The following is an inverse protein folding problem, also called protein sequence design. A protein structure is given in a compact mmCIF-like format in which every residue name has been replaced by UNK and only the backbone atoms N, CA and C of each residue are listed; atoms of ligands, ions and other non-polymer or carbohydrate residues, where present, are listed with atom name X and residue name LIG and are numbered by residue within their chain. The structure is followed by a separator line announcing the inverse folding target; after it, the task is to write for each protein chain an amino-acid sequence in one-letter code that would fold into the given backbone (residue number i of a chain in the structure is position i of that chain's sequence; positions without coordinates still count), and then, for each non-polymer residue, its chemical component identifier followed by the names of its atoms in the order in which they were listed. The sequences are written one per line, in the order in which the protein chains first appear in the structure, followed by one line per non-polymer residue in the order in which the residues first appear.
data_IF_496937962219
#
_entry.id   IF_496937962219
#
_cell.length_a   1.000
_cell.length_b   1.000
_cell.length_c   1.000
_cell.angle_alpha   90.00
_cell.angle_beta   90.00
_cell.angle_gamma   90.00
#
_symmetry.space_group_name_H-M   'P 1'
#
loop_
_entity.id
_entity.type
_entity.pdbx_description
1 polymer ?
#
# COMPACT_ATOMS: atom_id res chain seq x y z
N UNK A 1 8.92 -22.12 -35.39
CA UNK A 1 9.38 -21.73 -36.83
C UNK A 1 10.60 -20.84 -36.28
N UNK A 2 11.49 -20.94 -36.57
CA UNK A 2 12.65 -20.04 -36.52
C UNK A 2 13.44 -19.59 -35.35
N UNK A 3 13.66 -20.80 -34.86
CA UNK A 3 15.07 -20.55 -33.58
C UNK A 3 15.83 -19.35 -33.72
N UNK A 4 16.85 -18.63 -32.86
CA UNK A 4 18.15 -18.24 -32.91
C UNK A 4 18.89 -18.54 -32.14
N UNK A 5 19.76 -19.07 -32.38
CA UNK A 5 21.32 -19.84 -31.27
C UNK A 5 21.70 -18.29 -30.29
N UNK A 6 22.24 -18.77 -29.34
CA UNK A 6 23.52 -18.60 -28.55
C UNK A 6 24.04 -17.58 -27.91
N UNK A 7 24.57 -17.45 -26.85
CA UNK A 7 25.63 -16.78 -25.73
C UNK A 7 26.06 -17.45 -24.94
N UNK A 8 26.79 -18.11 -24.79
CA UNK A 8 27.13 -19.16 -23.62
C UNK A 8 28.50 -17.76 -22.86
N UNK A 9 28.20 -17.10 -21.68
CA UNK A 9 29.44 -16.49 -20.91
C UNK A 9 29.52 -17.44 -19.84
N UNK A 10 30.47 -17.49 -19.75
CA UNK A 10 32.10 -18.79 -19.16
C UNK A 10 31.97 -17.80 -17.40
N UNK A 11 31.77 -18.90 -16.61
CA UNK A 11 31.26 -18.20 -15.09
C UNK A 11 33.18 -18.68 -14.95
N UNK A 12 33.37 -17.81 -13.93
CA UNK A 12 34.48 -17.36 -13.14
C UNK A 12 34.04 -17.59 -11.74
N UNK A 13 34.88 -18.93 -11.24
CA UNK A 13 34.16 -19.04 -9.30
C UNK A 13 35.10 -18.53 -8.75
N UNK A 14 34.62 -17.14 -7.85
CA UNK A 14 35.68 -16.48 -6.82
C UNK A 14 35.60 -17.03 -5.79
N UNK A 15 35.95 -18.32 -5.43
CA UNK A 15 36.27 -18.41 -3.65
C UNK A 15 36.07 -17.40 -2.69
N UNK A 16 35.35 -17.07 -2.13
CA UNK A 16 34.91 -16.52 -0.82
C UNK A 16 35.84 -17.14 0.33
N UNK A 17 36.15 -16.52 0.87
CA UNK A 17 36.85 -17.02 2.55
C UNK A 17 35.34 -16.20 3.42
N UNK A 18 35.21 -17.58 4.14
CA UNK A 18 34.29 -17.49 5.55
C UNK A 18 34.94 -16.48 6.31
N UNK A 19 34.56 -15.07 6.40
CA UNK A 19 34.69 -14.47 7.63
C UNK A 19 33.18 -14.52 8.73
N UNK A 20 34.17 -15.10 9.91
CA UNK A 20 33.39 -15.36 11.19
C UNK A 20 32.08 -14.05 11.68
N UNK A 21 30.92 -14.14 11.56
CA UNK A 21 29.85 -13.07 12.25
C UNK A 21 30.06 -13.04 13.62
N UNK A 22 30.01 -12.17 13.99
CA UNK A 22 30.02 -12.05 15.43
C UNK A 22 28.63 -12.18 16.30
N UNK A 23 29.11 -12.82 17.40
CA UNK A 23 28.03 -13.42 18.29
C UNK A 23 27.23 -12.40 19.03
N UNK A 24 25.91 -12.47 18.17
CA UNK A 24 25.01 -11.09 19.33
C UNK A 24 24.87 -11.54 20.51
N UNK A 25 25.59 -10.47 21.15
CA UNK A 25 25.34 -10.27 22.84
C UNK A 25 24.03 -10.40 23.23
N UNK A 26 23.81 -11.18 24.21
CA UNK A 26 22.53 -11.46 25.21
C UNK A 26 21.77 -10.34 25.34
N UNK A 27 20.86 -9.66 25.12
CA UNK A 27 20.29 -8.17 25.77
C UNK A 27 19.69 -8.58 27.37
N UNK A 28 20.42 -7.86 28.33
CA UNK A 28 20.06 -7.89 29.75
C UNK A 28 20.12 -6.88 29.85
N UNK A 29 19.16 -6.04 30.77
CA UNK A 29 19.24 -5.27 31.62
C UNK A 29 20.68 -4.39 32.66
N UNK A 30 21.05 -2.82 31.97
CA UNK A 30 21.66 -2.86 32.16
C UNK A 30 23.11 -2.59 31.26
N UNK A 31 23.29 -3.84 30.20
CA UNK A 31 23.76 -3.92 28.79
C UNK A 31 24.17 -2.82 28.36
N UNK A 32 25.19 -2.54 27.20
CA UNK A 32 25.30 -1.36 26.22
C UNK A 32 24.41 -1.49 24.82
N UNK A 33 23.93 -0.39 24.46
CA UNK A 33 22.71 -0.48 23.57
C UNK A 33 23.04 0.79 22.46
N UNK A 34 22.99 0.47 21.30
CA UNK A 34 23.38 1.59 20.03
C UNK A 34 22.49 3.02 19.84
N UNK A 35 21.37 2.89 20.31
CA UNK A 35 20.67 3.82 19.61
C UNK A 35 19.02 4.02 20.78
N UNK A 36 19.14 5.37 21.01
CA UNK A 36 18.13 5.74 22.18
C UNK A 36 17.00 5.32 21.43
N UNK A 37 16.01 4.60 22.27
CA UNK A 37 14.28 4.35 22.30
C UNK A 37 14.25 3.54 21.21
N UNK A 38 15.51 2.69 21.17
CA UNK A 38 15.66 1.35 20.33
C UNK A 38 14.69 0.35 21.32
N UNK A 39 14.10 -0.31 21.26
CA UNK A 39 12.90 -1.81 22.02
C UNK A 39 13.95 -3.16 21.58
N UNK A 40 13.56 -4.03 22.47
CA UNK A 40 13.67 -5.58 22.36
C UNK A 40 13.21 -6.29 23.17
N UNK A 41 12.09 -7.20 22.56
CA UNK A 41 11.38 -7.96 23.79
C UNK A 41 12.34 -9.58 23.64
N UNK A 42 12.11 -9.57 24.55
CA UNK A 42 12.75 -10.51 25.40
C UNK A 42 12.20 -11.63 26.57
N UNK A 43 12.09 -12.97 26.47
CA UNK A 43 10.85 -13.67 27.34
C UNK A 43 9.82 -12.57 28.20
N UNK A 44 8.66 -12.27 27.63
CA UNK A 44 7.56 -10.99 27.32
C UNK A 44 7.95 -10.59 28.37
N UNK A 45 9.17 -9.43 28.49
CA UNK A 45 9.56 -8.26 28.70
C UNK A 45 10.70 -7.35 27.66
N UNK A 46 9.88 -5.94 27.63
CA UNK A 46 10.59 -4.81 27.23
C UNK A 46 11.64 -4.30 27.71
N UNK A 47 12.49 -4.47 26.65
CA UNK A 47 13.71 -3.36 26.94
C UNK A 47 13.74 -2.13 26.45
N UNK A 48 14.13 -1.09 26.55
CA UNK A 48 14.05 0.32 25.93
C UNK A 48 15.62 0.79 26.04
N UNK A 49 16.15 1.23 24.97
CA UNK A 49 17.75 1.75 25.23
C UNK A 49 17.42 3.51 25.53
N UNK A 50 18.01 3.79 26.84
CA UNK A 50 17.66 4.81 27.57
C UNK A 50 19.14 5.24 28.09
N UNK A 51 19.40 6.69 27.63
CA UNK A 51 20.43 7.15 28.46
C UNK A 51 20.88 6.93 29.90
N UNK A 52 22.18 6.75 30.42
CA UNK A 52 22.13 6.53 31.66
C UNK A 52 23.64 7.49 31.46
N UNK A 53 23.79 8.71 32.33
CA UNK A 53 25.00 9.64 31.89
C UNK A 53 25.18 9.88 30.60
N UNK A 54 26.26 9.58 30.44
CA UNK A 54 27.09 9.95 28.83
C UNK A 54 27.24 8.13 27.97
N UNK A 55 26.20 7.34 28.61
CA UNK A 55 25.72 6.05 28.62
C UNK A 55 25.09 5.69 27.78
N UNK A 56 24.53 4.62 26.54
CA UNK A 56 23.19 3.92 26.44
C UNK A 56 23.39 2.80 27.23
N UNK A 57 22.12 2.41 27.63
CA UNK A 57 21.94 1.59 28.30
C UNK A 57 20.72 0.65 28.23
N UNK A 58 20.35 -0.73 27.97
CA UNK A 58 19.12 -1.26 28.29
C UNK A 58 18.17 -1.00 29.35
N UNK A 59 17.14 -0.17 30.07
CA UNK A 59 16.18 -0.16 30.71
C UNK A 59 15.30 -1.47 30.61
N UNK A 60 15.16 -2.36 31.37
CA UNK A 60 14.01 -3.04 31.08
C UNK A 60 12.79 -2.69 32.04
N UNK A 61 11.90 -2.60 31.51
CA UNK A 61 10.40 -2.00 32.07
C UNK A 61 9.28 -3.02 32.73
N UNK A 62 9.15 -2.49 33.98
CA UNK A 62 8.18 -3.55 34.41
C UNK A 62 6.84 -3.57 34.53
N UNK A 63 5.71 -4.16 33.85
CA UNK A 63 4.27 -4.15 34.02
C UNK A 63 3.51 -3.27 34.47
N UNK A 64 2.97 -1.77 33.93
CA UNK A 64 3.18 -0.74 34.63
C UNK A 64 1.42 -1.57 35.16
N UNK A 65 1.08 -1.63 36.13
CA UNK A 65 0.15 -1.98 37.35
C UNK A 65 -0.22 -0.19 37.83
N UNK A 66 -1.31 0.40 37.15
CA UNK A 66 -1.25 1.42 37.56
C UNK A 66 -1.39 2.03 38.77
N UNK A 67 -1.11 2.50 39.71
CA UNK A 67 -1.35 2.47 41.07
C UNK A 67 -1.51 3.98 41.22
N UNK A 68 -2.52 4.59 41.12
CA UNK A 68 -2.94 6.04 41.85
C UNK A 68 -3.35 5.94 42.60
N UNK A 69 -2.62 7.09 43.75
CA UNK A 69 -2.79 7.86 45.26
C UNK A 69 -2.34 9.00 45.38
N UNK A 70 -2.71 9.78 45.59
CA UNK A 70 -3.20 10.45 46.98
C UNK A 70 -4.10 11.25 46.70
N UNK A 71 -5.14 11.70 47.70
CA UNK A 71 -6.06 12.21 47.75
C UNK A 71 -6.03 14.03 47.93
N UNK A 72 -7.11 14.30 47.82
CA UNK A 72 -7.85 15.54 48.64
C UNK A 72 -9.09 15.96 48.18
N UNK A 73 -9.77 16.01 49.16
CA UNK A 73 -11.11 16.42 49.50
C UNK A 73 -11.91 17.56 48.49
N UNK A 74 -12.84 17.85 47.98
CA UNK A 74 -13.96 18.67 48.21
C UNK A 74 -15.57 18.13 47.60
N UNK A 75 -16.34 17.75 48.28
CA UNK A 75 -17.65 17.87 47.86
C UNK A 75 -18.34 19.01 46.51
N UNK A 76 -18.91 18.45 45.97
CA UNK A 76 -20.49 18.60 45.65
C UNK A 76 -20.68 17.77 44.69
N UNK A 77 -22.65 17.92 44.72
CA UNK A 77 -23.74 16.96 44.25
C UNK A 77 -23.86 17.22 42.45
N UNK A 78 -24.16 16.69 42.15
CA UNK A 78 -25.11 16.28 40.98
C UNK A 78 -25.28 17.18 40.03
N UNK A 79 -24.95 17.10 38.45
CA UNK A 79 -26.06 16.69 37.84
C UNK A 79 -25.72 15.30 36.21
N UNK A 80 -26.27 14.72 36.34
CA UNK A 80 -25.99 13.46 35.31
C UNK A 80 -26.63 14.09 34.13
N UNK A 81 -25.38 14.08 33.09
CA UNK A 81 -25.94 14.09 31.62
C UNK A 81 -24.96 12.96 30.84
N UNK A 82 -25.60 11.92 30.76
CA UNK A 82 -25.17 10.82 30.33
C UNK A 82 -24.78 11.05 28.88
N UNK A 83 -23.74 11.76 28.26
CA UNK A 83 -23.68 11.80 26.90
C UNK A 83 -22.72 10.16 26.80
N UNK A 84 -23.34 9.37 26.03
CA UNK A 84 -22.34 7.96 25.90
C UNK A 84 -21.11 7.76 24.92
N UNK A 85 -20.42 8.07 25.66
CA UNK A 85 -19.02 8.27 25.16
C UNK A 85 -18.69 7.37 24.27
N UNK A 86 -18.73 7.24 22.40
CA UNK A 86 -18.62 6.54 21.01
C UNK A 86 -17.07 6.06 21.68
N UNK A 87 -16.72 4.67 21.62
CA UNK A 87 -15.86 3.79 22.29
C UNK A 87 -14.80 4.44 21.34
N UNK A 88 -13.88 4.98 21.91
CA UNK A 88 -12.28 5.73 21.61
C UNK A 88 -11.65 4.21 20.68
N UNK A 89 -12.24 4.34 19.29
CA UNK A 89 -11.27 3.04 18.18
C UNK A 89 -10.14 3.39 18.16
N UNK A 90 -9.10 2.46 18.63
CA UNK A 90 -7.76 2.62 18.54
C UNK A 90 -7.26 1.89 17.41
N UNK A 91 -6.63 2.84 15.87
CA UNK A 91 -6.32 2.23 14.56
C UNK A 91 -5.34 0.66 14.81
N UNK A 92 -5.76 -0.02 14.68
CA UNK A 92 -4.37 -1.22 13.66
C UNK A 92 -3.93 -1.38 12.94
N UNK A 93 -2.51 -0.43 12.87
CA UNK A 93 -1.49 -0.54 11.88
C UNK A 93 -0.31 -1.42 11.97
N UNK A 94 -0.45 -2.47 10.88
CA UNK A 94 0.78 -3.03 11.04
C UNK A 94 1.57 -3.43 9.59
N UNK A 95 2.73 -3.80 9.66
CA UNK A 95 3.33 -3.61 8.22
C UNK A 95 4.56 -5.17 8.82
N UNK A 96 5.04 -5.89 7.68
CA UNK A 96 5.32 -6.79 7.58
C UNK A 96 6.26 -7.24 6.39
N UNK A 97 7.53 -7.28 6.35
CA UNK A 97 7.86 -7.57 4.74
C UNK A 97 9.47 -8.28 5.28
N UNK A 98 9.10 -9.62 4.35
CA UNK A 98 10.03 -10.81 4.06
C UNK A 98 11.42 -10.72 3.58
N UNK A 99 10.55 -9.40 2.76
CA UNK A 99 11.87 -8.97 1.74
C UNK A 99 13.43 -8.66 2.36
N UNK A 100 14.36 -9.04 1.92
CA UNK A 100 16.06 -8.44 2.22
C UNK A 100 15.90 -6.74 1.96
N UNK A 101 15.48 -6.54 0.76
CA UNK A 101 15.25 -4.99 -0.01
C UNK A 101 15.09 -4.14 0.90
N UNK A 102 13.70 -4.82 1.60
CA UNK A 102 12.81 -3.31 2.36
C UNK A 102 12.17 -4.36 3.40
N UNK A 103 12.56 -3.28 4.32
CA UNK A 103 12.53 -3.94 6.10
C UNK A 103 11.80 -3.49 6.39
N UNK A 104 10.60 -4.08 7.25
CA UNK A 104 9.63 -3.96 7.95
C UNK A 104 9.39 -3.14 8.53
N UNK A 105 10.68 -2.46 9.35
CA UNK A 105 10.23 -1.08 9.99
C UNK A 105 10.23 0.26 9.00
N UNK A 106 10.67 0.15 7.25
CA UNK A 106 10.52 0.89 6.23
C UNK A 106 9.37 0.62 5.78
N UNK A 107 8.77 -0.19 5.57
CA UNK A 107 7.13 -0.86 5.58
C UNK A 107 6.58 -0.10 6.07
N UNK A 108 6.90 0.02 7.45
CA UNK A 108 5.80 0.33 8.29
C UNK A 108 5.69 2.13 8.47
N UNK A 109 6.76 2.59 8.03
CA UNK A 109 7.18 3.87 7.56
C UNK A 109 5.85 4.44 6.72
N UNK A 110 6.07 3.93 5.10
CA UNK A 110 5.40 4.09 4.15
C UNK A 110 4.16 4.38 4.63
N UNK A 111 3.80 2.89 5.02
CA UNK A 111 2.60 2.54 5.62
C UNK A 111 1.52 3.75 6.35
N UNK A 112 2.26 4.38 7.26
CA UNK A 112 1.93 5.39 8.17
C UNK A 112 1.96 6.76 7.41
N UNK A 113 2.72 6.93 6.78
CA UNK A 113 3.05 8.25 5.69
C UNK A 113 1.50 8.00 4.56
N UNK A 114 1.29 7.11 4.55
CA UNK A 114 0.34 6.93 3.14
C UNK A 114 -1.41 7.10 3.89
N UNK A 115 -1.24 6.47 5.02
CA UNK A 115 -2.51 6.75 6.19
C UNK A 115 -2.25 8.03 6.60
N UNK A 116 -1.24 9.05 6.59
CA UNK A 116 -1.47 10.06 7.01
C UNK A 116 -1.58 11.65 6.37
N UNK A 117 -2.10 10.85 4.58
CA UNK A 117 -2.61 12.11 3.71
C UNK A 117 -4.01 11.40 3.63
N UNK A 118 -4.73 10.56 4.27
CA UNK A 118 -6.12 10.01 4.10
C UNK A 118 -7.08 10.93 5.12
N UNK A 119 -8.06 11.09 4.08
CA UNK A 119 -9.26 12.09 5.45
C UNK A 119 -9.59 11.28 6.27
N UNK A 120 -10.35 9.66 5.62
CA UNK A 120 -11.09 9.15 6.52
C UNK A 120 -10.73 7.95 6.49
N UNK A 121 -9.30 7.71 6.85
CA UNK A 121 -8.80 5.43 6.45
C UNK A 121 -9.28 4.99 7.52
N UNK A 122 -8.94 3.47 6.83
CA UNK A 122 -9.70 2.33 7.58
C UNK A 122 -8.95 2.41 9.17
N UNK A 123 -9.76 1.83 10.09
CA UNK A 123 -9.34 1.72 11.43
C UNK A 123 -8.57 0.23 11.71
N UNK A 124 -8.41 -0.75 10.32
CA UNK A 124 -7.30 -1.64 10.29
C UNK A 124 -6.65 -1.81 9.32
N UNK A 125 -5.38 -1.72 9.06
CA UNK A 125 -4.94 -1.78 8.12
C UNK A 125 -3.15 -2.49 8.57
N UNK A 126 -3.42 -3.26 6.54
CA UNK A 126 -1.83 -4.13 6.89
C UNK A 126 -1.28 -4.30 6.02
N UNK A 127 -0.07 -3.52 5.91
CA UNK A 127 1.33 -4.16 4.72
C UNK A 127 2.15 -5.38 4.47
N UNK A 128 2.06 -5.84 3.82
CA UNK A 128 2.26 -7.26 3.65
C UNK A 128 3.24 -7.34 2.35
N UNK A 129 4.98 -7.74 2.58
CA UNK A 129 5.73 -7.51 1.78
C UNK A 129 6.05 -9.12 1.07
N UNK A 130 6.64 -9.93 0.51
CA UNK A 130 7.87 -11.19 0.59
C UNK A 130 8.37 -11.27 -1.13
N UNK A 131 9.29 -11.51 -1.06
CA UNK A 131 10.26 -11.96 -1.84
C UNK A 131 10.02 -12.59 -2.93
N UNK A 132 9.96 -12.78 -4.22
CA UNK A 132 9.83 -13.83 -5.55
C UNK A 132 10.94 -14.08 -6.48
N UNK A 133 11.00 -14.65 -6.85
CA UNK A 133 12.28 -14.89 -7.50
C UNK A 133 11.90 -14.70 -9.43
N UNK A 134 12.78 -15.10 -10.20
CA UNK A 134 12.34 -14.82 -11.73
C UNK A 134 11.25 -15.01 -12.19
N UNK A 135 10.85 -14.65 -13.24
CA UNK A 135 9.31 -15.13 -14.14
C UNK A 135 9.61 -16.46 -14.67
N UNK A 136 9.00 -17.11 -14.42
CA UNK A 136 8.82 -18.56 -15.23
C UNK A 136 7.86 -18.65 -16.81
N UNK A 137 6.64 -17.36 -16.33
CA UNK A 137 5.67 -17.75 -17.62
C UNK A 137 6.56 -15.92 -18.44
N UNK A 138 6.13 -15.93 -19.82
CA UNK A 138 5.48 -14.86 -20.47
C UNK A 138 4.23 -15.10 -21.08
N UNK A 139 3.16 -15.43 -20.69
CA UNK A 139 2.18 -15.41 -20.62
C UNK A 139 1.29 -16.00 -19.26
N UNK A 140 0.45 -15.10 -18.77
CA UNK A 140 0.15 -16.00 -17.09
C UNK A 140 -0.77 -17.23 -17.61
N UNK A 141 -1.18 -17.89 -16.69
CA UNK A 141 -2.04 -18.85 -16.75
C UNK A 141 -2.95 -18.91 -15.35
N UNK A 142 -4.02 -18.09 -15.57
CA UNK A 142 -5.17 -18.06 -14.63
C UNK A 142 -5.39 -19.19 -13.91
N UNK A 143 -5.79 -20.50 -14.06
CA UNK A 143 -5.96 -21.49 -13.77
C UNK A 143 -4.67 -21.62 -12.59
N UNK A 144 -3.66 -21.38 -11.97
CA UNK A 144 -2.60 -21.45 -11.33
C UNK A 144 -2.85 -20.83 -10.51
N UNK A 145 -3.32 -19.71 -10.09
CA UNK A 145 -3.89 -18.82 -8.90
C UNK A 145 -5.47 -19.02 -8.87
N UNK A 146 -6.10 -19.75 -9.17
CA UNK A 146 -7.31 -19.94 -9.04
C UNK A 146 -8.31 -18.14 -9.77
N UNK A 147 -8.03 -18.30 -11.16
CA UNK A 147 -9.01 -17.27 -11.88
C UNK A 147 -8.04 -15.74 -11.53
N UNK A 148 -7.07 -15.66 -10.74
CA UNK A 148 -6.43 -14.52 -10.97
C UNK A 148 -5.22 -14.50 -11.94
N UNK A 149 -5.03 -12.89 -12.39
CA UNK A 149 -4.08 -12.95 -13.82
C UNK A 149 -3.18 -12.81 -13.28
N UNK A 150 -2.28 -13.15 -12.16
CA UNK A 150 -0.81 -13.44 -12.00
C UNK A 150 0.03 -13.95 -13.00
N UNK A 151 1.48 -13.42 -13.23
CA UNK A 151 2.64 -14.28 -13.20
C UNK A 151 3.04 -15.00 -12.67
N UNK A 152 3.52 -16.44 -13.22
CA UNK A 152 4.49 -17.43 -11.67
C UNK A 152 5.92 -16.56 -12.06
N UNK A 153 6.30 -17.16 -10.36
CA UNK A 153 7.59 -16.59 -10.57
C UNK A 153 8.29 -17.98 -9.60
N UNK A 154 9.64 -18.20 -9.67
CA UNK A 154 10.27 -18.85 -9.06
C UNK A 154 10.34 -18.83 -7.42
N UNK A 155 9.86 -19.41 -6.30
CA UNK A 155 10.14 -19.10 -4.97
C UNK A 155 11.78 -19.15 -4.68
N UNK A 156 11.93 -17.66 -3.59
CA UNK A 156 13.20 -17.80 -3.15
C UNK A 156 13.10 -18.07 -1.79
N UNK A 157 11.65 -17.91 -1.10
CA UNK A 157 11.36 -18.05 0.20
C UNK A 157 11.47 -19.96 0.49
N UNK A 158 12.13 -20.70 2.02
CA UNK A 158 11.68 -21.92 1.92
C UNK A 158 10.25 -22.11 2.63
N UNK A 159 10.50 -23.85 2.61
CA UNK A 159 8.70 -23.89 2.82
C UNK A 159 8.11 -23.53 4.25
N UNK A 160 9.16 -23.31 5.21
CA UNK A 160 8.81 -22.88 6.65
C UNK A 160 8.25 -21.49 6.75
N UNK A 161 9.47 -20.43 5.59
CA UNK A 161 9.19 -18.92 4.80
C UNK A 161 7.93 -18.67 4.38
N UNK A 162 7.76 -19.33 3.38
CA UNK A 162 6.25 -19.11 2.89
C UNK A 162 5.11 -19.71 3.95
N UNK A 163 5.04 -20.89 4.72
CA UNK A 163 4.10 -21.18 5.97
C UNK A 163 4.07 -19.70 6.76
N UNK A 164 5.28 -19.09 7.06
CA UNK A 164 5.19 -18.13 8.10
C UNK A 164 4.75 -16.69 7.58
N UNK A 165 4.94 -16.69 6.06
CA UNK A 165 4.30 -15.37 5.61
C UNK A 165 2.81 -15.39 5.64
N UNK A 166 1.95 -17.04 5.17
CA UNK A 166 0.88 -17.54 4.37
C UNK A 166 -0.14 -17.21 6.13
N UNK A 167 1.02 -17.78 7.21
CA UNK A 167 0.05 -17.42 8.65
C UNK A 167 -0.39 -16.11 9.04
N UNK A 168 1.17 -15.13 8.34
CA UNK A 168 1.11 -14.09 9.02
C UNK A 168 -0.72 -13.27 8.59
N UNK A 169 -0.49 -13.39 7.01
CA UNK A 169 -1.64 -12.68 6.68
C UNK A 169 -2.97 -13.62 7.15
N UNK A 170 -2.72 -14.84 7.06
CA UNK A 170 -4.27 -15.57 7.72
C UNK A 170 -4.70 -15.42 9.51
N UNK A 171 -4.03 -14.93 10.18
CA UNK A 171 -4.24 -14.69 11.32
C UNK A 171 -4.57 -12.80 11.32
N UNK A 172 -3.75 -11.99 10.77
CA UNK A 172 -4.31 -10.45 10.91
C UNK A 172 -6.04 -10.95 10.43
N UNK A 173 -5.80 -11.71 9.04
CA UNK A 173 -7.72 -11.40 8.40
C UNK A 173 -8.17 -12.16 9.58
N UNK A 174 -8.42 -13.27 10.11
CA UNK A 174 -9.46 -13.91 10.68
C UNK A 174 -9.27 -13.45 12.25
N UNK A 175 -8.56 -12.44 12.76
CA UNK A 175 -8.64 -11.88 14.00
C UNK A 175 -9.53 -10.80 14.06
N UNK A 176 -9.78 -10.32 12.90
CA UNK A 176 -10.93 -9.37 12.21
C UNK A 176 -12.17 -9.26 13.17
N UNK A 177 -12.49 -10.78 13.07
CA UNK A 177 -13.80 -11.18 13.64
C UNK A 177 -13.92 -10.35 15.71
N UNK A 178 -12.70 -10.64 16.09
CA UNK A 178 -12.51 -10.13 17.29
C UNK A 178 -12.78 -9.20 17.82
N UNK A 179 -12.40 -8.31 16.52
CA UNK A 179 -12.38 -6.70 16.69
C UNK A 179 -13.70 -6.06 16.61
N UNK A 180 -14.47 -5.69 17.24
CA UNK A 180 -15.69 -4.69 17.17
C UNK A 180 -15.38 -3.55 16.70
N UNK A 181 -14.39 -3.04 16.97
CA UNK A 181 -13.77 -1.83 16.35
C UNK A 181 -13.50 -2.02 15.06
N UNK A 182 -13.09 -3.45 14.15
CA UNK A 182 -13.41 -3.00 12.45
C UNK A 182 -14.50 -3.26 12.29
N UNK A 183 -15.57 -3.15 12.95
CA UNK A 183 -16.95 -3.20 12.35
C UNK A 183 -17.31 -4.52 10.95
N UNK A 184 -16.52 -5.41 11.22
CA UNK A 184 -16.58 -6.40 9.68
C UNK A 184 -17.88 -7.56 10.29
N UNK A 185 -18.69 -7.24 9.23
CA UNK A 185 -20.13 -8.11 8.70
C UNK A 185 -19.66 -9.60 8.46
N UNK A 186 -18.68 -9.20 7.89
CA UNK A 186 -18.00 -10.60 6.89
C UNK A 186 -17.76 -11.86 8.21
N UNK A 187 -18.54 -13.12 7.58
CA UNK A 187 -18.97 -14.38 8.51
C UNK A 187 -16.99 -14.88 8.67
N UNK A 188 -16.27 -15.57 9.95
CA UNK A 188 -15.43 -16.45 9.92
C UNK A 188 -14.97 -17.46 8.82
N UNK A 189 -15.85 -17.96 8.09
CA UNK A 189 -16.03 -18.62 6.89
C UNK A 189 -15.38 -17.58 5.43
N UNK A 190 -16.34 -16.46 5.42
CA UNK A 190 -15.89 -15.41 4.51
C UNK A 190 -14.63 -14.89 4.58
N UNK A 191 -13.55 -14.65 5.78
CA UNK A 191 -12.61 -14.51 5.81
C UNK A 191 -11.46 -15.91 6.12
N UNK A 192 -11.76 -16.71 6.08
CA UNK A 192 -10.69 -18.05 6.55
C UNK A 192 -10.62 -17.82 4.55
N UNK A 193 -11.94 -17.66 3.88
CA UNK A 193 -11.56 -17.79 2.26
C UNK A 193 -10.85 -16.88 1.52
N UNK A 194 -11.26 -15.64 2.37
CA UNK A 194 -9.86 -14.60 1.79
C UNK A 194 -8.63 -14.78 2.01
N UNK A 195 -8.27 -15.61 3.38
CA UNK A 195 -7.21 -15.96 3.36
C UNK A 195 -6.53 -16.85 2.77
N UNK A 196 -7.34 -17.64 2.31
CA UNK A 196 -7.17 -19.03 1.48
C UNK A 196 -6.54 -18.20 0.20
N UNK A 197 -7.38 -17.60 -0.53
CA UNK A 197 -6.62 -16.81 -1.56
C UNK A 197 -5.29 -16.15 -1.88
N UNK A 198 -5.04 -15.32 -0.28
CA UNK A 198 -4.27 -14.57 -0.29
C UNK A 198 -2.81 -15.80 -0.38
N UNK A 199 -3.14 -16.80 0.64
CA UNK A 199 -2.20 -18.20 0.77
C UNK A 199 -1.79 -18.79 -0.66
N UNK A 200 -2.53 -18.80 -1.55
CA UNK A 200 -2.27 -19.21 -2.80
C UNK A 200 -1.49 -18.61 -3.45
N UNK A 201 -1.56 -17.35 -3.17
CA UNK A 201 -0.54 -16.30 -4.24
C UNK A 201 0.91 -16.20 -3.90
N UNK A 202 0.55 -16.31 -2.30
CA UNK A 202 2.27 -16.33 -2.01
C UNK A 202 2.80 -18.34 -1.80
N UNK A 203 1.87 -19.04 -1.71
CA UNK A 203 2.45 -20.77 -2.44
C UNK A 203 2.94 -20.88 -3.17
N UNK A 204 2.72 -20.10 -4.65
CA UNK A 204 2.62 -20.31 -5.89
C UNK A 204 3.75 -18.83 -6.09
N UNK A 205 4.08 -18.39 -5.87
CA UNK A 205 5.20 -17.60 -6.09
C UNK A 205 4.66 -16.12 -6.98
N UNK A 206 3.08 -16.10 -6.98
CA UNK A 206 2.36 -15.07 -8.09
C UNK A 206 3.22 -13.99 -7.85
N UNK A 207 3.27 -12.95 -9.26
CA UNK A 207 3.80 -11.80 -9.20
C UNK A 207 2.50 -10.85 -8.83
N UNK A 208 2.35 -10.64 -7.80
CA UNK A 208 1.27 -10.10 -7.30
C UNK A 208 1.11 -8.68 -6.37
N UNK A 209 0.42 -7.51 -7.02
CA UNK A 209 0.59 -6.20 -6.46
C UNK A 209 -1.18 -6.14 -6.28
N UNK A 210 -2.08 -6.00 -4.75
CA UNK A 210 -3.33 -5.65 -4.97
C UNK A 210 -3.37 -5.10 -3.38
N UNK A 211 -4.68 -4.72 -3.60
CA UNK A 211 -5.15 -4.41 -1.57
C UNK A 211 -6.25 -5.33 -1.41
N UNK A 212 -6.05 -6.48 -0.63
CA UNK A 212 -7.24 -7.08 -0.30
C UNK A 212 -8.10 -6.12 1.00
N UNK A 213 -9.18 -6.53 0.42
CA UNK A 213 -10.09 -5.45 1.35
C UNK A 213 -11.34 -6.32 2.09
N UNK A 214 -11.36 -7.20 3.39
CA UNK A 214 -11.91 -7.86 3.56
C UNK A 214 -13.04 -7.57 4.32
N UNK A 215 -12.53 -5.98 4.66
CA UNK A 215 -14.26 -5.53 5.29
C UNK A 215 -13.86 -4.00 4.79
N UNK A 216 -14.98 -3.09 5.03
CA UNK A 216 -14.33 -1.34 5.11
C UNK A 216 -13.58 -0.65 6.11
N UNK A 217 -13.43 -1.12 7.22
CA UNK A 217 -12.66 -0.61 7.86
C UNK A 217 -11.55 -1.19 8.53
N UNK A 218 -11.62 -2.86 7.43
CA UNK A 218 -10.03 -3.34 7.92
C UNK A 218 -9.91 -4.26 6.42
N UNK A 219 -8.60 -3.53 5.86
CA UNK A 219 -8.21 -3.01 4.85
C UNK A 219 -6.51 -3.89 4.67
N UNK A 220 -6.01 -4.27 3.42
CA UNK A 220 -4.80 -4.40 3.59
C UNK A 220 -3.89 -4.02 2.37
N UNK A 221 -2.45 -4.18 1.98
CA UNK A 221 -1.67 -4.18 0.83
C UNK A 221 -0.81 -5.49 1.01
N UNK A 222 -0.80 -5.92 -0.51
CA UNK A 222 0.07 -6.97 -0.56
C UNK A 222 0.92 -6.90 -1.44
N UNK A 223 1.85 -7.25 -1.54
CA UNK A 223 3.08 -6.90 -2.67
C UNK A 223 4.26 -8.20 -2.46
N UNK A 224 4.31 -9.24 -3.73
CA UNK A 224 5.32 -9.71 -4.31
C UNK A 224 6.90 -8.72 -4.57
N UNK A 225 7.89 -8.95 -4.36
CA UNK A 225 9.06 -8.48 -5.01
C UNK A 225 9.69 -8.80 -5.03
N UNK A 226 10.36 -8.57 -6.62
CA UNK A 226 11.60 -9.61 -7.14
C UNK A 226 12.20 -8.48 -7.33
N UNK A 227 13.99 -9.15 -6.96
CA UNK A 227 14.82 -8.92 -6.61
C UNK A 227 15.59 -7.55 -8.17
N UNK A 228 14.95 -7.78 -9.12
CA UNK A 228 15.24 -6.72 -10.25
C UNK A 228 14.55 -6.09 -10.27
N UNK A 229 13.22 -5.98 -9.77
CA UNK A 229 12.48 -4.61 -9.46
C UNK A 229 12.99 -3.37 -8.32
N UNK A 230 13.74 -2.41 -8.96
CA UNK A 230 13.96 -1.10 -8.08
C UNK A 230 13.35 -0.96 -6.93
N UNK A 231 14.28 -0.47 -6.17
CA UNK A 231 13.20 0.10 -4.62
C UNK A 231 12.08 1.14 -4.90
N UNK A 232 12.49 2.14 -6.14
CA UNK A 232 11.86 3.22 -6.34
C UNK A 232 10.54 2.77 -6.76
N UNK A 233 10.34 2.03 -7.70
CA UNK A 233 9.02 0.83 -8.46
C UNK A 233 8.81 0.04 -7.72
N UNK A 234 9.14 -0.62 -6.83
CA UNK A 234 8.40 -1.02 -5.46
C UNK A 234 7.46 -0.06 -4.07
N UNK A 235 8.06 0.81 -4.06
CA UNK A 235 7.77 2.03 -3.66
C UNK A 235 6.28 3.06 -4.19
N UNK A 236 6.62 3.23 -5.78
CA UNK A 236 5.71 3.07 -6.29
C UNK A 236 3.92 2.18 -6.27
N UNK A 237 4.62 1.09 -6.61
CA UNK A 237 3.54 0.16 -6.71
C UNK A 237 2.81 0.15 -5.15
N UNK A 238 3.72 0.07 -4.48
CA UNK A 238 3.19 -0.04 -3.08
C UNK A 238 2.67 0.98 -2.47
N UNK A 239 2.28 2.45 -2.89
CA UNK A 239 1.62 3.37 -2.62
C UNK A 239 0.28 2.97 -3.07
N UNK A 240 0.36 3.02 -4.50
CA UNK A 240 -1.09 2.97 -5.71
C UNK A 240 -1.47 1.95 -4.89
N UNK A 241 -1.05 0.85 -4.69
CA UNK A 241 -1.95 -0.71 -3.55
C UNK A 241 -2.52 -0.16 -2.80
N UNK A 242 -1.82 0.55 -1.50
CA UNK A 242 -1.97 1.19 -0.76
C UNK A 242 -3.50 2.20 -0.69
N UNK A 243 -3.02 2.91 -1.74
CA UNK A 243 -4.59 3.83 -2.05
C UNK A 243 -5.55 3.64 -2.61
N UNK A 244 -5.60 2.00 -2.83
CA UNK A 244 -7.17 1.50 -3.21
C UNK A 244 -7.71 1.16 -1.75
N UNK A 245 -7.08 0.28 -1.21
CA UNK A 245 -7.17 0.01 0.32
C UNK A 245 -7.53 1.51 1.22
N UNK A 246 -6.71 2.43 1.66
CA UNK A 246 -6.61 3.13 1.84
C UNK A 246 -7.66 4.78 1.53
N UNK A 247 -8.07 4.87 0.68
CA UNK A 247 -8.87 6.04 0.04
C UNK A 247 -10.83 5.50 0.07
N UNK A 248 -10.92 4.37 0.70
CA UNK A 248 -11.73 3.75 1.22
C UNK A 248 -12.75 3.72 -0.57
N UNK A 249 -12.21 3.13 -1.74
CA UNK A 249 -13.27 3.07 -2.89
C UNK A 249 -14.21 2.07 -2.53
N UNK A 250 -15.21 2.90 -3.11
CA UNK A 250 -16.63 2.55 -2.84
C UNK A 250 -17.54 1.95 -3.45
N UNK A 251 -16.83 0.84 -4.59
CA UNK A 251 -17.78 0.03 -5.63
C UNK A 251 -18.24 -0.72 -4.91
N UNK A 252 -18.27 -1.98 -3.98
CA UNK A 252 -18.66 -2.78 -3.51
C UNK A 252 -20.16 -1.97 -2.71
N UNK A 253 -19.65 -0.58 -2.11
CA UNK A 253 -20.40 -0.10 -1.32
C UNK A 253 -21.68 0.88 -1.63
N UNK A 254 -20.95 0.98 -3.12
CA UNK A 254 -21.72 2.32 -3.88
C UNK A 254 -23.46 1.07 -4.13
N UNK A 255 -22.57 0.18 -4.68
CA UNK A 255 -23.37 -0.92 -5.54
C UNK A 255 -24.84 -1.03 -5.29
N UNK A 256 -24.68 -1.16 -3.69
CA UNK A 256 -26.27 -0.93 -2.81
C UNK A 256 -26.93 -0.02 -2.81
N UNK A 257 -26.64 0.96 -2.99
CA UNK A 257 -26.42 2.69 -2.65
C UNK A 257 -27.47 2.80 -4.47
N UNK A 258 -26.82 3.14 -5.02
CA UNK A 258 -26.90 3.17 -6.42
C UNK A 258 -28.55 1.95 -7.17
N UNK A 259 -28.04 0.84 -6.57
CA UNK A 259 -28.93 0.06 -7.38
C UNK A 259 -27.96 -0.45 -8.67
N UNK A 260 -26.96 0.11 -8.48
CA UNK A 260 -26.03 -0.75 -10.09
C UNK A 260 -25.03 -1.92 -9.27
N UNK A 261 -25.31 -3.10 -10.24
CA UNK A 261 -24.23 -3.86 -10.13
C UNK A 261 -23.03 -3.80 -9.89
N UNK A 262 -22.39 -3.79 -8.92
CA UNK A 262 -20.82 -3.58 -9.48
C UNK A 262 -19.43 -3.77 -10.48
N UNK A 263 -20.06 -5.03 -11.22
CA UNK A 263 -19.76 -5.59 -12.20
C UNK A 263 -20.00 -4.45 -13.44
N UNK A 264 -21.12 -3.69 -13.39
CA UNK A 264 -21.51 -2.84 -14.50
C UNK A 264 -20.54 -1.56 -14.41
N UNK A 265 -20.07 -1.26 -12.73
CA UNK A 265 -19.31 -0.13 -12.78
C UNK A 265 -18.01 -0.23 -13.25
N UNK A 266 -17.34 -1.19 -13.68
CA UNK A 266 -15.91 -1.41 -14.21
C UNK A 266 -15.45 -0.05 -15.02
N UNK A 267 -16.65 0.94 -15.59
CA UNK A 267 -16.08 1.91 -16.49
C UNK A 267 -15.61 3.11 -15.57
N UNK A 268 -15.49 2.91 -14.34
CA UNK A 268 -15.02 3.73 -13.53
C UNK A 268 -13.89 3.28 -13.26
N UNK A 269 -12.96 2.14 -13.11
CA UNK A 269 -11.93 2.03 -13.08
C UNK A 269 -10.70 2.66 -13.25
N UNK A 270 -10.83 3.52 -14.51
CA UNK A 270 -10.25 5.13 -15.06
C UNK A 270 -9.38 5.82 -13.53
N UNK A 271 -10.87 6.65 -13.30
CA UNK A 271 -10.57 7.21 -12.33
C UNK A 271 -9.39 6.95 -10.94
N UNK A 272 -10.47 5.36 -10.64
CA UNK A 272 -9.83 5.12 -9.52
C UNK A 272 -8.27 4.44 -9.36
N UNK A 273 -7.98 3.54 -10.36
CA UNK A 273 -6.49 3.63 -11.13
C UNK A 273 -5.88 4.84 -11.66
N UNK A 274 -6.30 5.88 -11.93
CA UNK A 274 -5.73 7.07 -12.24
C UNK A 274 -5.24 7.94 -10.85
N UNK A 275 -5.94 7.77 -9.85
CA UNK A 275 -5.82 8.47 -8.47
C UNK A 275 -4.85 7.78 -7.57
N UNK A 276 -4.96 6.13 -7.71
CA UNK A 276 -3.87 5.57 -7.43
C UNK A 276 -2.24 5.64 -7.53
N UNK A 277 -2.26 5.89 -9.44
CA UNK A 277 -0.89 6.28 -9.63
C UNK A 277 -0.28 7.01 -9.38
N UNK A 278 -1.60 8.05 -9.71
CA UNK A 278 -0.81 9.37 -9.58
C UNK A 278 -0.16 9.87 -7.51
N UNK A 279 -0.78 8.89 -6.88
CA UNK A 279 -0.72 8.64 -5.70
C UNK A 279 0.40 8.20 -5.11
N UNK A 280 0.69 7.47 -5.57
CA UNK A 280 1.98 6.43 -5.74
C UNK A 280 3.11 7.06 -5.94
N UNK A 281 2.62 7.60 -7.38
CA UNK A 281 4.32 8.80 -7.73
C UNK A 281 4.46 9.97 -6.51
N UNK A 282 3.15 10.53 -6.09
CA UNK A 282 3.37 12.00 -5.21
C UNK A 282 3.68 11.02 -3.61
N UNK A 283 3.78 10.24 -3.52
CA UNK A 283 4.40 9.66 -2.07
C UNK A 283 5.57 9.16 -2.58
N UNK A 284 6.15 8.49 -3.42
CA UNK A 284 7.03 8.14 -3.55
C UNK A 284 8.35 9.45 -3.80
N UNK A 285 7.61 10.64 -4.37
CA UNK A 285 8.14 11.85 -4.67
C UNK A 285 8.28 12.50 -2.89
N UNK A 286 7.18 12.61 -2.34
CA UNK A 286 7.03 12.88 -0.98
C UNK A 286 8.16 12.30 -0.28
N UNK A 287 8.40 11.26 0.39
CA UNK A 287 9.18 9.91 0.52
C UNK A 287 10.57 10.94 0.18
N UNK A 288 10.81 10.85 -0.99
CA UNK A 288 12.44 11.34 -0.92
C UNK A 288 12.92 12.58 -1.14
N UNK A 289 11.86 13.77 -0.69
CA UNK A 289 12.01 15.04 -0.49
C UNK A 289 12.12 15.86 -1.49
N UNK A 290 11.19 15.06 -2.83
CA UNK A 290 10.75 15.42 -4.40
C UNK A 290 9.88 15.88 -4.47
N UNK A 291 9.42 16.86 -5.67
CA UNK A 291 8.30 17.44 -5.87
C UNK A 291 8.23 17.61 -7.68
N UNK A 292 8.46 16.23 -8.09
CA UNK A 292 8.72 16.61 -9.94
C UNK A 292 7.42 15.20 -9.83
N UNK A 293 7.00 14.85 -9.24
CA UNK A 293 6.07 13.71 -9.27
C UNK A 293 5.29 13.99 -11.10
N UNK A 294 4.50 15.30 -11.09
CA UNK A 294 3.52 15.40 -12.17
C UNK A 294 4.97 15.50 -13.17
N UNK A 295 5.51 16.08 -13.14
CA UNK A 295 6.91 15.99 -14.52
C UNK A 295 6.93 14.65 -14.92
N UNK A 296 7.01 13.21 -14.19
CA UNK A 296 7.41 12.64 -14.32
C UNK A 296 6.26 11.57 -14.62
N UNK A 297 5.49 12.02 -14.45
CA UNK A 297 3.87 11.39 -14.85
C UNK A 297 3.86 11.78 -16.14
N UNK A 298 3.62 13.03 -16.39
CA UNK A 298 3.80 13.37 -17.85
C UNK A 298 5.14 12.95 -18.96
N UNK A 299 5.67 12.84 -18.38
CA UNK A 299 7.22 12.32 -19.33
C UNK A 299 6.98 10.53 -19.52
N UNK A 300 6.51 9.42 -18.29
CA UNK A 300 6.07 8.20 -18.76
C UNK A 300 5.38 8.33 -19.75
N UNK A 301 3.92 8.98 -19.37
CA UNK A 301 2.90 8.67 -20.74
C UNK A 301 3.54 9.52 -21.96
N UNK A 302 3.49 10.78 -21.88
CA UNK A 302 4.07 11.20 -23.25
C UNK A 302 4.99 10.27 -23.82
N UNK A 303 5.82 9.30 -23.07
CA UNK A 303 7.09 8.72 -23.68
C UNK A 303 6.18 7.47 -24.18
N UNK A 304 5.26 6.96 -23.85
CA UNK A 304 4.66 5.73 -24.49
C UNK A 304 3.54 5.82 -25.81
N UNK A 305 3.33 7.70 -25.57
CA UNK A 305 2.45 8.17 -27.03
C UNK A 305 3.34 8.18 -28.03
N UNK A 306 4.71 8.06 -27.63
CA UNK A 306 5.83 8.18 -28.99
C UNK A 306 5.35 6.36 -29.58
N UNK A 307 5.30 5.41 -28.76
CA UNK A 307 5.44 3.94 -29.04
C UNK A 307 3.91 3.70 -29.61
N UNK A 308 2.50 4.21 -29.01
CA UNK A 308 1.37 3.92 -29.26
C UNK A 308 0.83 5.08 -29.11
N UNK A 309 0.76 5.71 -30.58
CA UNK A 309 -0.14 7.27 -30.37
C UNK A 309 -1.28 7.21 -30.17
N UNK A 310 -1.85 6.15 -30.31
CA UNK A 310 -3.68 5.58 -30.23
C UNK A 310 -3.94 4.90 -28.79
N UNK A 311 -3.43 5.23 -27.96
CA UNK A 311 -3.23 4.57 -26.86
C UNK A 311 -4.88 5.12 -26.10
N UNK A 312 -6.05 4.31 -25.59
CA UNK A 312 -7.14 4.96 -25.50
C UNK A 312 -7.10 5.40 -23.49
N UNK A 313 -7.29 6.43 -23.27
CA UNK A 313 -7.41 6.55 -21.64
C UNK A 313 -7.84 5.32 -20.63
N UNK A 314 -8.44 4.31 -21.01
CA UNK A 314 -9.07 3.24 -20.20
C UNK A 314 -8.31 2.56 -19.82
N UNK A 315 -7.28 2.63 -21.15
CA UNK A 315 -6.23 1.56 -21.67
C UNK A 315 -4.89 0.81 -20.54
N UNK A 316 -4.47 2.02 -19.75
CA UNK A 316 -3.66 0.97 -18.80
C UNK A 316 -3.69 2.72 -17.54
N UNK A 317 -2.92 2.56 -16.85
CA UNK A 317 -3.07 3.51 -15.28
C UNK A 317 -1.86 4.84 -16.19
N UNK A 318 -1.32 4.69 -16.81
CA UNK A 318 -0.12 6.13 -17.33
C UNK A 318 -0.91 7.08 -17.91
N UNK A 319 -1.92 6.70 -19.18
CA UNK A 319 -2.63 7.85 -19.42
C UNK A 319 -3.65 8.44 -18.24
N UNK A 320 -4.15 7.42 -17.62
CA UNK A 320 -5.40 7.96 -16.18
C UNK A 320 -4.37 8.71 -15.28
N UNK A 321 -3.02 8.35 -15.05
CA UNK A 321 -2.34 9.27 -14.21
C UNK A 321 -2.25 10.94 -14.34
N UNK A 322 -2.14 10.76 -15.98
CA UNK A 322 -1.69 12.08 -16.50
C UNK A 322 -3.11 12.92 -17.02
N UNK A 323 -4.21 12.10 -17.08
CA UNK A 323 -5.51 12.89 -17.30
C UNK A 323 -5.98 13.35 -15.55
N UNK A 324 -5.53 12.89 -14.72
CA UNK A 324 -5.69 13.65 -13.17
C UNK A 324 -5.01 14.95 -13.43
N UNK A 325 -3.96 15.19 -13.94
CA UNK A 325 -2.74 16.63 -14.00
C UNK A 325 -3.91 17.49 -14.94
N UNK A 326 -4.35 16.61 -16.15
CA UNK A 326 -5.24 17.39 -17.05
C UNK A 326 -6.55 18.41 -16.39
N UNK A 327 -7.04 17.41 -15.27
CA UNK A 327 -8.12 17.52 -14.48
C UNK A 327 -8.25 18.61 -14.01
N UNK A 328 -6.81 19.02 -12.94
CA UNK A 328 -6.26 19.73 -11.69
C UNK A 328 -6.44 20.46 -12.95
N UNK A 329 -5.37 21.05 -13.83
CA UNK A 329 -5.10 22.16 -15.17
C UNK A 329 -6.49 22.99 -15.28
N UNK A 330 -7.25 21.63 -15.42
CA UNK A 330 -9.01 22.38 -16.06
C UNK A 330 -9.74 23.27 -14.15
N UNK A 331 -9.11 22.82 -13.24
CA UNK A 331 -10.06 23.10 -11.65
C UNK A 331 -11.14 22.10 -11.79
N UNK A 332 -11.27 20.73 -12.17
CA UNK A 332 -12.35 19.74 -12.43
C UNK A 332 -12.01 18.96 -10.92
N UNK A 333 -10.63 18.78 -10.30
CA UNK A 333 -10.26 18.19 -9.38
C UNK A 333 -9.43 18.87 -8.75
N UNK A 334 -9.07 18.57 -7.47
CA UNK A 334 -7.75 19.42 -6.67
C UNK A 334 -6.70 18.54 -5.97
N UNK A 335 -5.58 18.41 -6.28
CA UNK A 335 -4.64 17.73 -5.43
C UNK A 335 -5.09 16.81 -3.86
N UNK A 336 -5.25 17.83 -3.33
CA UNK A 336 -5.71 17.47 -2.20
C UNK A 336 -7.12 16.46 -1.71
N UNK A 337 -7.64 16.83 -2.42
CA UNK A 337 -8.79 15.93 -2.51
C UNK A 337 -8.35 14.66 -3.26
N UNK A 338 -7.70 14.43 -4.10
CA UNK A 338 -7.28 13.26 -4.67
C UNK A 338 -6.10 12.18 -3.80
N UNK A 339 -5.24 13.21 -3.02
CA UNK A 339 -4.34 12.86 -2.31
C UNK A 339 -5.18 12.56 -0.81
N UNK A 340 -5.94 13.00 -0.04
CA UNK A 340 -6.61 11.85 0.95
C UNK A 340 -7.36 11.38 0.67
N UNK A 341 -8.18 10.98 -0.61
CA UNK A 341 -8.93 10.10 -0.89
C UNK A 341 -10.59 10.53 -1.08
N UNK A 342 -10.91 12.17 -0.87
CA UNK A 342 -11.91 12.02 -0.01
C UNK A 342 -12.97 12.31 -1.57
N UNK A 343 -12.30 12.19 -2.79
CA UNK A 343 -13.31 12.05 -3.76
C UNK A 343 -14.30 10.88 -3.60
N UNK A 344 -13.49 9.60 -3.20
CA UNK A 344 -14.59 8.11 -2.44
C UNK A 344 -15.21 8.41 -1.72
N UNK A 345 -15.37 9.36 -0.81
CA UNK A 345 -15.89 8.99 0.65
C UNK A 345 -17.47 9.25 0.43
N UNK A 346 -18.20 9.44 -0.91
CA UNK A 346 -19.31 9.44 -1.05
C UNK A 346 -19.75 8.99 -2.90
N UNK A 347 -20.53 8.41 -2.53
CA UNK A 347 -21.25 7.58 -4.15
C UNK A 347 -21.31 8.85 -5.42
N UNK A 348 -21.54 10.08 -4.80
CA UNK A 348 -21.71 11.00 -5.89
C UNK A 348 -20.62 11.06 -7.36
N UNK A 349 -19.26 10.36 -7.02
CA UNK A 349 -18.18 10.58 -7.69
C UNK A 349 -17.96 9.41 -8.56
N UNK A 350 -19.26 8.60 -8.68
CA UNK A 350 -19.83 7.84 -10.06
C UNK A 350 -20.17 8.59 -11.16
N UNK A 351 -21.06 9.18 -10.46
CA UNK A 351 -21.82 10.71 -11.47
C UNK A 351 -21.06 11.67 -11.86
N UNK A 352 -20.21 11.93 -11.05
CA UNK A 352 -19.19 13.03 -11.09
C UNK A 352 -18.54 12.55 -12.38
N UNK A 353 -17.74 11.66 -12.20
CA UNK A 353 -16.14 10.76 -13.22
C UNK A 353 -17.12 9.67 -14.44
N UNK A 354 -18.15 9.73 -14.65
CA UNK A 354 -18.91 9.26 -15.68
C UNK A 354 -18.43 9.77 -16.61
N UNK A 355 -17.83 8.76 -18.39
CA UNK A 355 -17.11 9.19 -18.92
C UNK A 355 -18.18 9.74 -19.87
N UNK A 356 -19.67 9.88 -19.46
CA UNK A 356 -20.51 10.66 -20.40
C UNK A 356 -20.88 11.95 -20.22
N UNK A 357 -19.95 12.39 -18.88
CA UNK A 357 -20.58 13.73 -18.47
C UNK A 357 -19.88 14.59 -19.93
N UNK A 358 -20.09 15.81 -19.86
CA UNK A 358 -19.63 16.35 -21.05
C UNK A 358 -18.17 16.87 -20.40
N UNK A 359 -17.60 17.18 -19.14
CA UNK A 359 -16.13 17.10 -18.88
C UNK A 359 -15.41 16.39 -18.60
N UNK A 360 -15.54 15.32 -18.52
CA UNK A 360 -15.27 14.01 -19.11
C UNK A 360 -14.78 13.54 -20.38
N UNK A 361 -15.58 13.09 -20.97
CA UNK A 361 -15.85 13.56 -22.53
C UNK A 361 -14.43 14.46 -22.91
N UNK A 362 -14.63 15.54 -22.64
CA UNK A 362 -13.40 16.49 -23.29
C UNK A 362 -12.26 15.82 -22.75
N UNK A 363 -12.11 15.13 -21.48
CA UNK A 363 -10.73 14.67 -20.39
C UNK A 363 -10.48 13.66 -21.45
N UNK A 364 -11.31 12.78 -22.14
CA UNK A 364 -11.14 11.53 -22.88
C UNK A 364 -10.64 11.99 -24.13
N UNK A 365 -11.22 13.09 -24.95
CA UNK A 365 -10.80 13.07 -26.19
C UNK A 365 -9.15 14.59 -26.17
N UNK A 366 -9.15 14.71 -25.11
CA UNK A 366 -7.69 15.66 -24.97
C UNK A 366 -6.64 15.46 -23.93
N UNK A 367 -7.02 14.24 -23.45
CA UNK A 367 -5.44 13.77 -22.01
C UNK A 367 -4.01 13.35 -22.71
N UNK A 368 -4.35 13.09 -24.13
CA UNK A 368 -2.80 13.04 -25.37
C UNK A 368 -2.30 14.29 -25.35
N UNK A 369 -2.62 15.46 -25.18
CA UNK A 369 -2.48 16.27 -25.57
C UNK A 369 -1.55 17.15 -24.75
N UNK A 370 -0.31 16.62 -24.79
CA UNK A 370 1.24 16.82 -23.96
C UNK A 370 2.48 17.26 -24.90
N UNK A 371 2.63 18.06 -24.93
CA UNK A 371 3.69 18.87 -25.24
C UNK A 371 5.44 18.76 -24.22
N UNK A 372 6.70 18.51 -24.89
CA UNK A 372 7.65 18.93 -24.18
C UNK A 372 8.19 20.26 -24.43
N UNK A 373 8.25 21.38 -23.79
CA UNK A 373 9.19 21.71 -24.13
C UNK A 373 10.27 22.72 -23.24
N UNK A 374 11.73 23.16 -23.33
CA UNK A 374 12.26 23.72 -22.42
C UNK A 374 12.68 22.91 -21.28
N UNK A 375 12.51 21.48 -21.66
CA UNK A 375 12.69 20.76 -20.51
C UNK A 375 11.44 20.08 -19.78
N UNK A 376 10.52 20.57 -19.95
CA UNK A 376 9.45 20.79 -19.19
C UNK A 376 8.24 19.76 -19.99
N UNK A 377 7.57 18.78 -19.52
CA UNK A 377 5.97 18.42 -19.86
C UNK A 377 5.14 19.10 -19.67
N UNK A 378 4.57 19.99 -20.16
CA UNK A 378 2.79 19.92 -19.80
C UNK A 378 1.84 19.40 -21.02
N UNK A 379 0.73 19.57 -20.79
CA UNK A 379 -0.63 20.42 -21.37
C UNK A 379 -0.42 21.40 -22.73
N UNK A 380 -1.18 21.15 -23.55
CA UNK A 380 -1.10 22.28 -24.64
C UNK A 380 -2.02 23.36 -24.00
N UNK A 381 -2.15 24.41 -24.44
CA UNK A 381 -3.10 25.40 -23.95
C UNK A 381 -4.32 25.54 -24.28
N UNK A 382 -4.47 24.50 -25.56
CA UNK A 382 -5.94 24.29 -26.17
C UNK A 382 -6.58 23.21 -24.97
N UNK A 383 -5.55 22.09 -24.78
CA UNK A 383 -6.11 20.97 -23.58
C UNK A 383 -7.03 22.01 -22.43
N UNK A 384 -5.88 22.50 -21.92
CA UNK A 384 -6.02 23.07 -20.68
C UNK A 384 -7.06 24.12 -20.62
N UNK A 385 -7.89 25.11 -21.68
CA UNK A 385 -8.49 26.07 -21.93
C UNK A 385 -9.91 25.86 -22.43
N UNK A 386 -10.09 24.53 -23.60
CA UNK A 386 -10.93 24.31 -24.20
C UNK A 386 -10.60 25.06 -25.93
#
# INVERSE_FOLDING_TARGET
MKLRLIGVLTILVLSVSATAVPVSAAVKAGAKCKVVGQIKVKKNKEFTCTAKGKKLVWRKEAKVVTASGVKDNASEKENSSDSAQKPVVIPTIEAKSFASGITSNELLAWTKAAIAEMKNPPTSFLSLIWPIGVALDDEPDPGVFGGDPFAEHSDILSASEIKDVSNYFRTWQTSLVANAANGCKQSAADLSEGADRVERWIKGAANVATAPDPCFNARAVTMAWTAEQSKYNAKTTFFHEAYHGLSNYLLAQCSPILKIDEDKMNYMRWFAEGTADYFGHYMAAKNEGRTDHKQRLLARFHTSLITEPNMKLDSNTYPQAAAMILMMERGLITEEKLVNGSYFNDCKWINTFDPANQNMKYIFNNFSKIKFSGGVYSYTDSAING
#
